data_IF_388685979496
#
_entry.id   IF_388685979496
#
_cell.length_a   1.000
_cell.length_b   1.000
_cell.length_c   1.000
_cell.angle_alpha   90.00
_cell.angle_beta   90.00
_cell.angle_gamma   90.00
#
_symmetry.space_group_name_H-M   'P 1'
#
loop_
_entity.id
_entity.type
_entity.pdbx_description
1 polymer ?
#
# COMPACT_ATOMS: atom_id res chain seq x y z
N UNK A 1 22.14 15.32 -2.44
CA UNK A 1 22.11 15.77 -1.20
C UNK A 1 21.23 17.17 -1.63
N UNK A 2 21.49 18.19 -2.56
CA UNK A 2 20.86 19.30 -2.14
C UNK A 2 19.68 19.34 -2.97
N UNK A 3 19.47 18.39 -4.01
CA UNK A 3 17.94 17.97 -4.70
C UNK A 3 17.50 17.91 -3.21
N UNK A 4 17.48 16.51 -2.47
CA UNK A 4 17.31 16.15 -1.07
C UNK A 4 16.47 17.06 -0.16
N UNK A 5 17.64 18.02 0.35
CA UNK A 5 17.25 19.05 1.01
C UNK A 5 16.17 20.60 0.37
N UNK A 6 15.99 20.76 -0.93
CA UNK A 6 15.57 21.38 -1.67
C UNK A 6 13.80 21.41 -1.78
N UNK A 7 14.01 19.57 -1.60
CA UNK A 7 12.66 18.93 -1.69
C UNK A 7 12.19 19.28 -0.37
N UNK A 8 13.09 18.76 0.97
CA UNK A 8 12.63 19.08 2.13
C UNK A 8 11.77 20.54 2.58
N UNK A 9 12.73 21.54 1.60
CA UNK A 9 12.24 23.09 1.57
C UNK A 9 11.45 23.22 1.26
N UNK A 10 11.22 23.00 0.09
CA UNK A 10 9.83 23.61 -0.57
C UNK A 10 8.53 23.05 -0.12
N UNK A 11 8.84 21.47 0.56
CA UNK A 11 7.40 20.83 1.00
C UNK A 11 7.61 21.27 2.57
N UNK A 12 8.13 22.74 3.41
CA UNK A 12 8.09 23.46 4.26
C UNK A 12 7.11 24.61 4.04
N UNK A 13 7.72 24.73 2.95
CA UNK A 13 7.22 26.37 2.08
C UNK A 13 5.68 25.71 1.81
N UNK A 14 5.27 24.81 1.76
CA UNK A 14 3.69 24.74 1.20
C UNK A 14 3.17 25.18 0.02
N UNK A 15 2.44 25.47 0.47
CA UNK A 15 1.28 26.00 -0.95
C UNK A 15 1.91 27.24 -2.28
N UNK A 16 3.01 28.27 -1.08
CA UNK A 16 3.16 29.33 -2.09
C UNK A 16 4.52 28.75 -3.41
N UNK A 17 4.97 27.32 -3.10
CA UNK A 17 6.18 26.57 -3.50
C UNK A 17 5.14 25.29 -4.50
N UNK A 18 3.68 25.34 -4.96
CA UNK A 18 3.35 24.83 -5.75
C UNK A 18 3.73 24.73 -7.16
N UNK A 19 4.07 25.64 -7.49
CA UNK A 19 4.81 25.98 -8.73
C UNK A 19 5.91 24.75 -9.12
N UNK A 20 6.58 24.52 -8.01
CA UNK A 20 8.20 23.40 -8.69
C UNK A 20 6.96 21.83 -8.34
N UNK A 21 6.12 22.03 -8.26
CA UNK A 21 4.83 20.35 -7.90
C UNK A 21 5.81 20.03 -9.53
N UNK A 22 5.42 20.50 -10.81
CA UNK A 22 5.83 19.98 -11.97
C UNK A 22 7.64 19.16 -12.27
N UNK A 23 8.35 19.87 -11.70
CA UNK A 23 9.56 19.63 -11.81
C UNK A 23 9.77 18.44 -10.56
N UNK A 24 9.59 18.96 -9.56
CA UNK A 24 9.72 17.56 -8.20
C UNK A 24 9.00 16.21 -9.10
N UNK A 25 7.93 16.32 -9.85
CA UNK A 25 7.32 14.77 -10.32
C UNK A 25 8.42 14.60 -11.47
N UNK A 26 8.76 15.15 -11.99
CA UNK A 26 9.62 14.79 -13.35
C UNK A 26 10.97 14.24 -12.80
N UNK A 27 11.43 15.00 -11.63
CA UNK A 27 12.48 14.28 -10.81
C UNK A 27 12.32 12.89 -10.00
N UNK A 28 10.99 12.63 -9.62
CA UNK A 28 10.93 11.76 -8.99
C UNK A 28 10.34 10.37 -10.52
N UNK A 29 10.28 10.78 -11.36
CA UNK A 29 9.98 9.73 -12.67
C UNK A 29 11.45 9.58 -13.30
N UNK A 30 12.56 10.28 -12.71
CA UNK A 30 14.03 10.23 -13.18
C UNK A 30 14.84 8.81 -13.00
N UNK A 31 14.84 7.35 -12.28
CA UNK A 31 15.74 6.57 -11.91
C UNK A 31 16.97 6.58 -12.30
N UNK A 32 18.10 7.00 -11.49
CA UNK A 32 19.71 7.40 -11.74
C UNK A 32 20.05 6.10 -10.55
N UNK A 33 20.13 4.91 -11.17
CA UNK A 33 20.79 3.99 -10.40
C UNK A 33 22.45 3.98 -10.37
N UNK A 34 22.79 4.61 -11.36
CA UNK A 34 23.91 5.02 -11.38
C UNK A 34 24.86 5.40 -10.12
N UNK A 35 23.90 7.22 -10.31
CA UNK A 35 24.53 7.96 -9.11
C UNK A 35 23.69 8.11 -7.93
N UNK A 36 22.80 7.39 -7.90
CA UNK A 36 21.17 6.99 -6.42
C UNK A 36 20.56 5.86 -6.51
N UNK A 37 22.15 4.85 -6.51
CA UNK A 37 21.57 3.28 -6.25
C UNK A 37 20.53 2.91 -5.34
N UNK A 38 20.11 3.81 -4.25
CA UNK A 38 19.65 3.27 -3.68
C UNK A 38 18.05 3.74 -3.62
N UNK A 39 18.17 4.42 -4.62
CA UNK A 39 16.71 5.51 -4.84
C UNK A 39 16.14 6.42 -3.83
N UNK A 40 17.94 6.86 -2.92
CA UNK A 40 17.54 7.96 -2.31
C UNK A 40 16.51 9.30 -2.45
N UNK A 41 17.37 9.78 -3.81
CA UNK A 41 16.37 10.80 -4.20
C UNK A 41 14.96 10.25 -4.51
N UNK A 42 14.54 9.87 -4.86
CA UNK A 42 12.91 9.34 -5.32
C UNK A 42 12.56 9.22 -4.13
N UNK A 43 13.32 8.63 -2.92
CA UNK A 43 12.33 8.30 -1.29
C UNK A 43 12.18 9.74 -0.54
N UNK A 44 12.89 10.69 -0.85
CA UNK A 44 12.71 12.27 -0.25
C UNK A 44 11.79 12.90 -1.09
N UNK A 45 12.10 12.78 -2.14
CA UNK A 45 10.82 13.87 -3.24
C UNK A 45 9.59 12.62 -2.75
N UNK A 46 9.11 11.58 -2.42
CA UNK A 46 8.05 10.93 -2.52
C UNK A 46 7.58 11.44 -0.98
N UNK A 47 8.35 11.38 0.08
CA UNK A 47 7.83 12.09 1.44
C UNK A 47 7.67 13.74 1.18
N UNK A 48 8.63 14.28 0.33
CA UNK A 48 7.92 15.87 0.05
C UNK A 48 6.74 15.79 -0.60
N UNK A 49 6.27 15.57 -1.97
CA UNK A 49 5.41 15.09 -2.51
C UNK A 49 3.62 14.70 -1.95
N UNK A 50 4.34 13.29 -1.30
CA UNK A 50 2.54 12.62 -1.10
C UNK A 50 2.40 12.01 0.42
N UNK A 51 3.66 12.68 1.27
CA UNK A 51 3.15 12.29 2.52
C UNK A 51 1.92 12.76 3.23
N UNK A 52 1.65 12.69 4.55
CA UNK A 52 0.41 13.26 4.52
C UNK A 52 0.12 14.76 5.04
N UNK A 53 1.54 15.13 5.19
CA UNK A 53 1.30 16.96 5.18
C UNK A 53 2.57 17.30 4.30
N UNK A 54 3.03 16.02 3.26
CA UNK A 54 3.55 16.49 1.54
C UNK A 54 2.66 17.67 0.87
N UNK A 55 3.30 18.51 -0.26
CA UNK A 55 2.39 19.22 -1.17
C UNK A 55 1.27 18.74 -1.75
N UNK A 56 1.38 17.56 -1.97
CA UNK A 56 0.08 17.18 -3.05
C UNK A 56 -0.73 15.87 -1.68
N UNK A 57 -0.04 15.84 -0.59
CA UNK A 57 -0.83 15.12 0.74
C UNK A 57 -2.23 15.12 0.80
N UNK A 58 -2.58 16.55 1.16
CA UNK A 58 -4.23 17.07 0.71
C UNK A 58 -4.93 17.57 -0.36
N UNK A 59 -4.14 17.53 -1.33
CA UNK A 59 -5.16 18.13 -2.93
C UNK A 59 -3.86 17.60 -3.85
N UNK A 60 -4.76 17.32 -4.92
CA UNK A 60 -4.10 17.21 -6.32
C UNK A 60 -4.60 18.26 -7.55
N UNK A 61 -4.99 19.06 -7.04
CA UNK A 61 -5.69 20.57 -7.79
C UNK A 61 -4.91 20.97 -8.29
N UNK A 62 -4.84 21.26 -10.10
CA UNK A 62 -3.72 21.80 -10.62
C UNK A 62 -2.31 21.01 -10.99
N UNK A 63 -2.14 19.71 -10.61
CA UNK A 63 -1.57 18.59 -11.15
C UNK A 63 -1.95 17.92 -12.25
N UNK A 64 -0.98 18.03 -13.28
CA UNK A 64 -0.99 17.31 -14.44
C UNK A 64 -0.79 15.64 -13.98
N UNK A 65 -2.07 15.34 -14.52
CA UNK A 65 -2.17 13.78 -14.24
C UNK A 65 -1.83 12.62 -14.95
N UNK A 66 -0.75 13.08 -16.11
CA UNK A 66 0.09 12.39 -16.87
C UNK A 66 1.45 12.12 -16.25
N UNK A 67 1.84 13.77 -15.73
CA UNK A 67 3.10 13.29 -15.38
C UNK A 67 2.86 13.16 -13.55
N UNK A 68 1.95 13.00 -12.91
CA UNK A 68 1.42 12.22 -11.73
C UNK A 68 1.92 10.81 -11.69
N UNK A 69 0.98 10.16 -12.90
CA UNK A 69 0.77 9.03 -12.93
C UNK A 69 2.23 8.08 -13.30
N UNK A 70 3.28 9.07 -14.07
CA UNK A 70 4.70 8.44 -14.29
C UNK A 70 5.53 8.76 -13.31
N UNK A 71 5.66 9.38 -12.39
CA UNK A 71 6.19 9.14 -11.03
C UNK A 71 5.73 8.39 -10.04
N UNK A 72 4.61 8.31 -9.95
CA UNK A 72 3.89 7.27 -9.01
C UNK A 72 4.34 6.11 -9.51
N UNK A 73 4.22 5.12 -10.73
CA UNK A 73 5.07 4.81 -11.26
C UNK A 73 6.20 4.31 -10.70
N UNK A 74 6.93 5.01 -11.22
CA UNK A 74 8.62 4.98 -10.78
C UNK A 74 8.77 5.10 -9.53
N UNK A 75 7.83 5.74 -8.38
CA UNK A 75 8.59 5.70 -6.70
C UNK A 75 7.63 4.34 -6.26
N UNK A 76 6.77 3.42 -7.22
CA UNK A 76 6.33 2.35 -6.40
C UNK A 76 6.97 1.24 -7.26
N UNK A 77 8.24 1.34 -7.99
CA UNK A 77 8.88 0.86 -8.42
C UNK A 77 10.24 0.79 -8.03
N UNK A 78 10.36 1.21 -6.92
CA UNK A 78 11.63 1.73 -6.56
C UNK A 78 11.63 0.77 -5.51
N UNK A 79 12.83 0.09 -5.44
CA UNK A 79 13.50 -0.80 -4.69
C UNK A 79 13.83 -0.82 -2.96
N UNK A 80 13.57 0.47 -3.22
CA UNK A 80 13.47 0.88 -1.02
C UNK A 80 12.17 0.86 -0.79
N UNK A 81 11.54 0.00 0.05
CA UNK A 81 10.48 0.15 0.48
C UNK A 81 9.74 1.04 1.74
N UNK A 82 10.63 1.74 1.84
CA UNK A 82 10.69 3.03 2.26
C UNK A 82 10.08 4.24 1.49
N UNK A 83 10.61 4.69 0.18
CA UNK A 83 10.23 5.15 -0.65
C UNK A 83 8.78 5.30 -1.54
N UNK A 84 7.97 3.53 -1.09
CA UNK A 84 6.83 3.45 -1.34
C UNK A 84 6.08 3.83 -0.40
N UNK A 85 6.48 3.72 0.54
CA UNK A 85 5.49 4.19 1.65
C UNK A 85 4.35 5.30 1.65
N UNK A 86 5.51 6.76 1.25
CA UNK A 86 4.75 8.03 0.96
C UNK A 86 3.06 8.22 -0.16
N UNK A 87 3.46 7.35 -1.18
CA UNK A 87 2.86 7.25 -2.69
C UNK A 87 1.29 6.94 -1.53
N UNK A 88 1.21 5.96 -0.92
CA UNK A 88 -0.17 5.54 -0.54
C UNK A 88 -1.24 6.71 -0.29
N UNK A 89 -0.68 7.73 0.31
CA UNK A 89 -1.62 9.36 0.38
C UNK A 89 -2.38 9.90 -0.62
N UNK A 90 -1.91 9.55 -1.37
CA UNK A 90 -1.78 10.16 -3.59
C UNK A 90 -3.36 9.06 -3.62
N UNK A 91 -3.78 7.90 -3.59
CA UNK A 91 -4.66 7.15 -3.47
C UNK A 91 -6.20 7.97 -3.46
N UNK A 92 -6.48 8.31 -2.03
CA UNK A 92 -7.19 8.85 -1.68
C UNK A 92 -8.01 9.96 -2.45
N UNK A 93 -7.10 10.61 -3.24
CA UNK A 93 -7.35 11.84 -4.18
C UNK A 93 -7.83 11.41 -5.62
N UNK A 94 -7.87 10.29 -5.81
CA UNK A 94 -7.87 9.70 -7.30
C UNK A 94 -9.21 8.69 -7.58
N UNK A 95 -9.86 9.06 -8.49
CA UNK A 95 -11.11 8.37 -8.74
C UNK A 95 -10.44 6.68 -9.36
N UNK A 96 -11.84 6.12 -9.82
CA UNK A 96 -11.33 4.48 -10.26
C UNK A 96 -10.73 4.75 -11.31
N UNK A 97 -11.05 5.91 -11.96
CA UNK A 97 -10.81 5.64 -14.00
C UNK A 97 -9.48 6.16 -13.76
N UNK A 98 -8.74 7.49 -12.70
CA UNK A 98 -8.09 8.01 -13.01
C UNK A 98 -6.67 6.82 -12.19
N UNK A 99 -7.19 6.24 -11.32
CA UNK A 99 -6.51 4.94 -10.56
C UNK A 99 -6.47 3.54 -11.62
N UNK A 100 -7.12 3.07 -12.34
CA UNK A 100 -7.15 2.27 -13.11
C UNK A 100 -5.48 2.04 -13.72
N UNK A 101 -4.79 2.75 -14.50
CA UNK A 101 -3.52 2.91 -15.17
C UNK A 101 -2.51 2.38 -14.17
N UNK A 102 -2.62 2.71 -12.91
CA UNK A 102 -1.84 2.54 -11.70
C UNK A 102 -2.02 0.76 -11.26
N UNK A 103 -3.01 0.45 -11.14
CA UNK A 103 -3.97 -0.76 -10.63
C UNK A 103 -2.33 -1.80 -10.79
N UNK A 104 -1.80 -1.92 -11.99
CA UNK A 104 -0.61 -3.14 -12.36
C UNK A 104 0.23 -2.75 -11.24
N UNK A 105 1.02 -1.73 -10.85
CA UNK A 105 1.95 -1.08 -10.40
C UNK A 105 1.60 -1.59 -8.55
N UNK A 106 0.33 -1.11 -8.36
CA UNK A 106 0.10 -0.96 -6.97
C UNK A 106 -0.08 -2.34 -6.39
N UNK A 107 -0.24 -3.00 -7.37
CA UNK A 107 -0.78 -4.45 -6.53
C UNK A 107 0.42 -5.38 -7.01
N UNK A 108 1.61 -4.91 -8.20
CA UNK A 108 2.94 -5.22 -7.62
C UNK A 108 3.74 -5.17 -6.04
N UNK A 109 3.50 -3.16 -6.02
CA UNK A 109 3.84 -3.10 -4.82
C UNK A 109 3.48 -3.85 -3.83
N UNK A 110 2.23 -4.11 -3.72
CA UNK A 110 1.93 -4.49 -2.65
C UNK A 110 2.27 -6.29 -2.56
N UNK A 111 2.27 -6.97 -3.52
CA UNK A 111 3.40 -8.63 -3.10
C UNK A 111 4.76 -8.87 -3.64
N UNK A 112 5.53 -7.60 -3.89
CA UNK A 112 6.65 -7.60 -3.87
C UNK A 112 7.09 -7.30 -2.56
N UNK A 113 8.15 -8.29 -2.53
CA UNK A 113 9.32 -7.91 -1.08
C UNK A 113 9.70 -6.60 -1.04
N UNK A 114 10.23 -6.18 0.08
CA UNK A 114 11.10 -4.23 -0.36
C UNK A 114 12.36 -4.48 0.51
N UNK A 115 13.58 -5.33 -0.03
CA UNK A 115 14.80 -5.60 0.48
C UNK A 115 15.24 -4.99 1.18
N UNK A 116 15.15 -3.41 1.89
CA UNK A 116 15.71 -2.60 2.73
C UNK A 116 14.84 -2.20 3.60
N UNK A 117 13.40 -2.13 3.25
CA UNK A 117 12.48 -1.72 4.21
C UNK A 117 11.19 -2.32 4.53
N UNK A 118 11.08 -3.60 4.93
CA UNK A 118 10.13 -4.03 5.23
C UNK A 118 8.92 -3.42 6.35
N UNK A 119 9.63 -2.76 6.92
CA UNK A 119 8.59 -2.20 8.00
C UNK A 119 8.30 -0.43 7.58
N UNK A 120 8.72 0.07 6.61
CA UNK A 120 8.43 0.85 5.97
C UNK A 120 7.26 0.44 4.83
N UNK A 121 7.48 -0.64 4.59
CA UNK A 121 6.59 -1.00 3.27
C UNK A 121 5.20 -1.45 3.31
N UNK A 122 5.10 -1.65 4.68
CA UNK A 122 4.00 -1.92 5.42
C UNK A 122 2.38 -0.68 5.40
N UNK A 123 2.95 0.77 5.04
CA UNK A 123 2.24 1.15 4.88
C UNK A 123 1.53 1.68 3.67
N UNK A 124 2.22 1.05 2.46
CA UNK A 124 2.45 1.20 0.58
C UNK A 124 0.70 -0.39 0.70
N UNK A 125 1.39 -1.06 1.56
CA UNK A 125 0.68 -2.42 1.47
C UNK A 125 -0.84 -2.32 2.08
N UNK A 126 -0.76 -1.66 3.35
CA UNK A 126 -2.10 -1.31 3.86
C UNK A 126 -3.04 -0.66 2.52
N UNK A 127 -2.47 0.72 2.52
CA UNK A 127 -2.90 1.67 1.40
C UNK A 127 -3.25 1.31 0.40
N UNK A 128 -2.56 0.13 -0.35
CA UNK A 128 -3.21 -0.52 -1.28
C UNK A 128 -4.39 -1.27 -1.63
N UNK A 129 -3.88 -2.35 -0.50
CA UNK A 129 -4.87 -3.22 -0.23
C UNK A 129 -6.53 -2.92 -0.09
N UNK A 130 -6.30 -1.61 0.85
CA UNK A 130 -7.90 -0.76 1.24
C UNK A 130 -7.86 -0.32 -0.15
N UNK A 131 -7.22 0.55 -1.05
CA UNK A 131 -7.91 1.11 -2.28
C UNK A 131 -8.03 -0.59 -2.99
N UNK A 132 -7.58 -1.25 -3.30
CA UNK A 132 -8.54 -2.63 -4.07
C UNK A 132 -9.56 -2.81 -3.29
N UNK A 133 -9.71 -3.08 -2.37
CA UNK A 133 -10.89 -3.43 -1.88
C UNK A 133 -11.69 -2.41 -1.85
N UNK A 134 -11.69 -1.13 -1.59
CA UNK A 134 -12.63 -0.11 -1.86
C UNK A 134 -13.06 -0.26 -2.88
N UNK A 135 -12.78 -0.17 -4.29
CA UNK A 135 -13.06 -0.51 -5.66
C UNK A 135 -13.56 -2.11 -6.12
N UNK A 136 -13.45 -3.27 -5.04
CA UNK A 136 -13.48 -4.50 -5.04
C UNK A 136 -12.58 -4.86 -6.57
N UNK A 137 -11.60 -4.63 -6.45
CA UNK A 137 -10.62 -4.91 -7.28
C UNK A 137 -10.35 -6.73 -6.97
N UNK A 138 -10.43 -7.86 -7.63
CA UNK A 138 -10.65 -9.13 -7.33
C UNK A 138 -9.19 -9.44 -7.33
N UNK A 139 -8.41 -8.90 -7.50
CA UNK A 139 -6.98 -9.35 -7.17
C UNK A 139 -6.40 -9.47 -5.57
N UNK A 140 -7.24 -7.85 -5.21
CA UNK A 140 -7.24 -7.94 -4.30
C UNK A 140 -7.38 -8.30 -3.13
N UNK A 141 -8.50 -9.63 -3.41
CA UNK A 141 -8.51 -10.69 -2.13
C UNK A 141 -7.86 -12.01 -2.17
N UNK A 142 -6.63 -12.19 -2.89
CA UNK A 142 -5.37 -13.18 -2.98
C UNK A 142 -4.28 -11.91 -2.74
N UNK A 143 -4.51 -10.90 -2.43
CA UNK A 143 -2.81 -9.88 -2.08
C UNK A 143 -3.25 -9.82 -0.70
N UNK A 144 -4.75 -9.69 -0.12
CA UNK A 144 -4.78 -9.90 0.99
C UNK A 144 -4.43 -10.67 2.23
N UNK A 145 -4.92 -12.15 1.51
CA UNK A 145 -4.26 -12.90 1.90
C UNK A 145 -2.62 -13.50 2.42
N UNK A 146 -2.28 -13.12 0.92
CA UNK A 146 -0.45 -13.29 1.07
C UNK A 146 -0.35 -12.42 2.15
N UNK A 147 -0.65 -11.19 1.94
CA UNK A 147 0.27 -10.04 2.77
C UNK A 147 -0.36 -10.71 4.64
N UNK A 148 -1.66 -11.09 4.87
CA UNK A 148 -1.97 -11.51 6.14
C UNK A 148 -0.63 -12.29 6.51
N UNK A 149 -0.18 -13.34 5.60
CA UNK A 149 0.81 -14.27 5.79
C UNK A 149 2.68 -14.02 6.39
N UNK A 150 2.52 -12.95 5.45
CA UNK A 150 3.75 -12.19 5.04
C UNK A 150 4.20 -11.27 5.99
N UNK A 151 2.98 -10.50 6.45
CA UNK A 151 3.37 -9.06 7.07
C UNK A 151 4.47 -9.48 8.09
N UNK A 152 4.96 -8.50 8.03
CA UNK A 152 6.34 -8.10 9.46
C UNK A 152 5.49 -8.33 11.00
N UNK A 153 6.12 -9.11 11.76
CA UNK A 153 5.16 -9.69 12.83
C UNK A 153 5.25 -8.20 13.67
N UNK A 154 6.15 -7.06 13.94
CA UNK A 154 5.47 -5.98 14.32
C UNK A 154 4.54 -4.89 14.01
N UNK A 155 3.66 -4.82 14.98
CA UNK A 155 2.40 -4.42 14.87
C UNK A 155 1.09 -4.77 14.26
N UNK A 156 2.01 -6.32 14.06
CA UNK A 156 0.52 -7.57 13.56
C UNK A 156 -0.80 -7.67 14.12
N UNK A 157 -0.43 -7.09 15.43
CA UNK A 157 -1.73 -7.69 16.73
C UNK A 157 -2.59 -6.39 16.10
N UNK A 158 -2.16 -5.00 15.74
CA UNK A 158 -2.92 -3.79 15.03
C UNK A 158 -3.60 -4.22 13.80
N UNK A 159 -2.25 -4.68 12.81
CA UNK A 159 -2.64 -4.91 11.30
C UNK A 159 -3.72 -6.05 10.83
N UNK A 160 -3.31 -7.75 11.98
CA UNK A 160 -4.31 -8.58 11.23
C UNK A 160 -5.51 -7.81 11.07
N UNK A 161 -6.12 -7.33 12.04
CA UNK A 161 -7.58 -7.14 12.77
C UNK A 161 -8.01 -5.94 11.59
N UNK A 162 -6.95 -5.28 11.04
CA UNK A 162 -7.43 -4.15 10.05
C UNK A 162 -7.14 -4.80 8.51
N UNK A 163 -6.41 -5.87 7.95
CA UNK A 163 -6.61 -6.44 6.97
C UNK A 163 -7.65 -7.51 6.31
N UNK A 164 -7.88 -7.85 7.86
CA UNK A 164 -9.36 -8.34 7.99
C UNK A 164 -10.70 -8.00 7.98
N UNK A 165 -10.48 -6.92 8.13
CA UNK A 165 -11.86 -5.61 8.17
C UNK A 165 -11.76 -5.37 6.22
N UNK A 166 -10.78 -5.02 5.99
CA UNK A 166 -10.57 -4.89 4.54
C UNK A 166 -11.05 -5.61 3.92
N UNK A 167 -10.72 -7.21 3.97
CA UNK A 167 -11.27 -8.44 3.36
C UNK A 167 -12.80 -8.56 3.59
N UNK A 168 -13.06 -8.17 4.98
CA UNK A 168 -14.75 -7.91 4.94
C UNK A 168 -16.12 -7.37 3.80
N UNK A 169 -15.20 -6.40 3.71
CA UNK A 169 -15.91 -5.28 2.28
C UNK A 169 -16.22 -6.39 0.74
N UNK A 170 -15.19 -6.94 0.71
CA UNK A 170 -15.22 -8.37 -0.68
C UNK A 170 -16.82 -8.97 -0.12
N UNK A 171 -17.26 -9.16 1.11
CA UNK A 171 -18.64 -9.83 0.95
C UNK A 171 -18.44 -11.39 1.00
N UNK A 172 -19.59 -11.72 0.10
CA UNK A 172 -20.11 -13.35 0.34
C UNK A 172 -18.67 -13.31 -1.06
N UNK A 173 -18.06 -12.73 -1.97
CA UNK A 173 -17.05 -12.73 -2.65
C UNK A 173 -15.67 -13.39 -1.91
N UNK A 174 -15.52 -13.04 -0.65
CA UNK A 174 -14.49 -13.06 -0.11
C UNK A 174 -14.51 -15.09 0.31
N UNK A 175 -15.32 -15.43 -0.23
CA UNK A 175 -15.37 -17.07 0.04
C UNK A 175 -14.26 -17.77 -0.73
N UNK A 176 -14.18 -16.97 -2.02
CA UNK A 176 -12.93 -18.02 -2.80
C UNK A 176 -11.66 -17.86 -1.73
N UNK A 177 -11.64 -17.46 -1.21
CA UNK A 177 -10.04 -17.07 0.01
C UNK A 177 -10.37 -17.83 1.33
N UNK A 178 -10.96 -18.38 1.51
CA UNK A 178 -11.37 -19.22 3.20
C UNK A 178 -10.69 -19.78 2.94
N UNK A 179 -10.35 -21.48 2.27
CA UNK A 179 -9.37 -21.93 2.22
C UNK A 179 -8.13 -21.66 2.53
N UNK A 180 -7.82 -20.75 1.98
CA UNK A 180 -5.91 -20.14 2.74
C UNK A 180 -6.11 -19.59 3.76
N UNK A 181 -7.31 -18.77 4.02
CA UNK A 181 -7.18 -18.07 5.55
C UNK A 181 -7.83 -19.14 6.62
N UNK A 182 -8.03 -20.34 6.17
CA UNK A 182 -8.50 -21.58 7.09
C UNK A 182 -6.77 -21.80 7.63
N UNK A 183 -5.71 -22.14 6.34
CA UNK A 183 -4.30 -22.74 6.40
C UNK A 183 -4.10 -21.58 7.39
N UNK A 184 -3.58 -20.04 6.93
CA UNK A 184 -3.06 -19.39 7.94
C UNK A 184 -3.87 -19.17 9.20
N UNK A 185 -4.78 -19.34 10.00
CA UNK A 185 -5.38 -19.41 11.25
C UNK A 185 -4.61 -20.80 11.71
N UNK A 186 -5.02 -21.99 11.23
CA UNK A 186 -4.44 -23.22 11.76
C UNK A 186 -2.86 -23.08 11.81
N UNK A 187 -1.97 -21.93 10.83
CA UNK A 187 -0.64 -22.20 11.61
C UNK A 187 -0.43 -21.13 12.81
N UNK A 188 -1.26 -19.94 12.70
CA UNK A 188 -0.90 -19.05 13.69
C UNK A 188 -1.67 -20.01 15.25
N UNK A 189 -2.56 -20.89 15.04
CA UNK A 189 -2.63 -21.27 16.25
C UNK A 189 -1.74 -22.37 16.78
N UNK A 190 -1.01 -23.23 15.98
CA UNK A 190 -0.04 -24.31 16.09
C UNK A 190 1.16 -23.69 16.13
N UNK A 191 1.63 -22.66 15.80
CA UNK A 191 3.16 -22.29 15.82
C UNK A 191 3.29 -21.71 17.55
N UNK A 192 4.37 -22.74 17.69
CA UNK A 192 5.26 -22.12 19.27
C UNK A 192 6.23 -21.72 19.64
N UNK A 193 7.30 -21.40 18.01
CA UNK A 193 8.22 -21.06 18.04
C UNK A 193 8.69 -19.71 17.63
N UNK A 194 7.85 -18.77 17.37
CA UNK A 194 8.54 -17.41 16.78
C UNK A 194 8.26 -16.22 17.57
N UNK A 195 6.97 -16.56 18.26
CA UNK A 195 6.39 -15.14 18.95
C UNK A 195 5.35 -15.20 20.61
N UNK A 196 4.86 -13.81 20.72
CA UNK A 196 3.90 -15.11 21.81
C UNK A 196 2.85 -15.71 21.58
N UNK A 197 2.88 -16.60 21.84
CA UNK A 197 1.89 -17.95 21.85
C UNK A 197 0.60 -17.06 22.14
N UNK A 198 0.34 -16.01 22.93
CA UNK A 198 -1.16 -15.39 23.47
C UNK A 198 -1.73 -14.59 21.34
N UNK A 199 -0.48 -14.30 20.97
CA UNK A 199 -0.41 -12.68 19.86
C UNK A 199 -0.72 -13.68 18.77
N UNK A 200 -0.25 -15.27 18.52
CA UNK A 200 -0.40 -15.92 17.27
C UNK A 200 -2.10 -16.20 17.81
N UNK A 201 -1.90 -16.57 19.19
CA UNK A 201 -3.59 -16.90 19.16
C UNK A 201 -4.78 -16.48 18.57
N UNK A 202 -4.55 -14.49 19.19
CA UNK A 202 -5.57 -14.17 18.61
C UNK A 202 -5.49 -13.50 17.04
N UNK A 203 -3.71 -13.37 16.75
CA UNK A 203 -4.26 -13.52 15.07
C UNK A 203 -5.22 -14.84 14.57
N UNK A 204 -5.29 -15.93 15.14
CA UNK A 204 -5.91 -17.04 14.86
C UNK A 204 -7.22 -16.96 14.95
N UNK A 205 -7.52 -16.42 16.30
CA UNK A 205 -9.06 -16.22 16.38
C UNK A 205 -9.55 -15.40 15.40
N UNK A 206 -8.69 -13.94 15.33
CA UNK A 206 -9.13 -12.80 14.13
C UNK A 206 -9.62 -12.97 12.97
N UNK A 207 -8.69 -14.33 12.79
CA UNK A 207 -8.97 -14.97 10.71
C UNK A 207 -10.60 -16.73 10.81
N UNK A 208 -10.50 -16.65 12.36
CA UNK A 208 -11.57 -17.43 12.14
C UNK A 208 -12.99 -16.68 12.43
N UNK A 209 -13.20 -15.70 13.35
CA UNK A 209 -14.04 -14.65 13.27
C UNK A 209 -14.62 -14.51 12.06
N UNK A 210 -13.14 -13.77 11.18
CA UNK A 210 -13.71 -13.09 9.66
C UNK A 210 -14.47 -14.54 9.02
N UNK A 211 -13.44 -15.66 8.96
CA UNK A 211 -14.08 -16.46 7.80
C UNK A 211 -15.69 -16.57 8.33
N UNK A 212 -16.24 -16.72 9.32
CA UNK A 212 -17.74 -16.98 9.96
C UNK A 212 -18.30 -16.10 9.46
N UNK A 213 -17.63 -14.72 9.20
CA UNK A 213 -18.55 -14.04 8.84
C UNK A 213 -18.63 -13.62 7.34
N UNK A 214 -17.86 -13.90 6.65
CA UNK A 214 -17.87 -14.11 4.78
C UNK A 214 -18.63 -15.36 4.99
N UNK A 215 -18.35 -15.87 5.44
CA UNK A 215 -19.51 -17.49 5.69
C UNK A 215 -21.22 -17.13 5.20
N UNK A 216 -21.35 -15.95 6.35
CA UNK A 216 -22.75 -15.87 6.59
C UNK A 216 -23.22 -14.45 6.19
N UNK A 217 -22.26 -13.63 5.17
CA UNK A 217 -22.52 -12.57 4.13
C UNK A 217 -23.54 -12.95 3.51
N UNK A 218 -24.25 -11.95 3.19
CA UNK A 218 -25.47 -12.10 2.17
C UNK A 218 -24.89 -11.11 0.82
N UNK A 219 -23.92 -9.83 1.44
CA UNK A 219 -23.78 -9.04 0.36
C UNK A 219 -22.70 -9.66 -0.42
N UNK A 220 -23.13 -8.93 -2.12
CA UNK A 220 -21.99 -9.87 -3.45
C UNK A 220 -22.07 -8.92 -4.23
N UNK A 221 -20.89 -8.20 -4.06
CA UNK A 221 -20.68 -6.44 -4.76
C UNK A 221 -20.08 -7.12 -6.32
N UNK A 222 -20.05 -6.63 -6.72
CA UNK A 222 -19.41 -6.58 -8.49
C UNK A 222 -17.80 -6.57 -8.79
N UNK A 223 -17.49 -7.27 -9.12
CA UNK A 223 -16.09 -7.49 -8.99
C UNK A 223 -14.99 -6.83 -10.55
N UNK A 224 -14.31 -6.14 -9.85
CA UNK A 224 -13.32 -5.45 -11.37
C UNK A 224 -12.03 -6.33 -10.94
N UNK A 225 -11.63 -6.64 -12.71
CA UNK A 225 -10.13 -6.62 -12.33
C UNK A 225 -9.07 -6.52 -13.11
N UNK A 226 -8.15 -6.53 -12.59
CA UNK A 226 -6.78 -5.49 -13.46
C UNK A 226 -6.56 -6.28 -14.67
N UNK A 227 -6.52 -4.93 -15.59
CA UNK A 227 -6.03 -5.15 -17.21
C UNK A 227 -5.00 -5.44 -17.43
#
# INVERSE_FOLDING_TARGET
>A
WLRIKGAEALAAIGKPAMQSVPRMLELLAQVDTENDPRGMQQRYLSFALFDRDGMLGRSLEGVDRASLYTAVRAGLQNQDGRARGSIGSVYRHLTLEEIKPLLPAIHQAIIEPAPSGEMFADEIRVEGLRLLAEHHIEEGMSALVFYTREQNPWASEIRTPELMKILLSYGKRAQVVVPELTKIADYFEKDEKDFPRELMRQKGQCLRETIAAIEASTDEPELTRIK
#
